data_IF_006025268490
#
_entry.id   IF_006025268490
#
_cell.length_a   1.000
_cell.length_b   1.000
_cell.length_c   1.000
_cell.angle_alpha   90.00
_cell.angle_beta   90.00
_cell.angle_gamma   90.00
#
_symmetry.space_group_name_H-M   'P 1'
#
loop_
_entity.id
_entity.type
_entity.pdbx_description
1 polymer ?
#
# COMPACT_ATOMS: atom_id res chain seq x y z
N UNK A 1 -0.66 13.20 -1.23
CA UNK A 1 0.36 11.96 -0.55
C UNK A 1 1.05 11.34 -1.94
N UNK A 2 2.49 11.42 -1.17
CA UNK A 2 3.16 10.64 -3.12
C UNK A 2 3.36 8.85 -2.13
N UNK A 3 2.81 8.44 -2.89
CA UNK A 3 2.67 6.50 -2.58
C UNK A 3 3.98 5.99 -2.71
N UNK A 4 5.33 7.01 -3.16
CA UNK A 4 6.81 6.49 -3.30
C UNK A 4 6.89 6.43 -2.38
N UNK A 5 6.57 7.21 -1.53
CA UNK A 5 7.60 7.96 -0.30
C UNK A 5 6.74 6.82 1.14
N UNK A 6 5.59 6.49 0.89
CA UNK A 6 5.18 5.92 1.35
C UNK A 6 5.48 4.16 1.28
N UNK A 7 5.56 4.06 0.62
CA UNK A 7 6.51 2.55 0.26
C UNK A 7 7.65 2.32 0.54
N UNK A 8 8.59 3.60 0.88
CA UNK A 8 9.63 3.95 0.82
C UNK A 8 9.73 3.50 2.29
N UNK A 9 8.89 4.53 3.34
CA UNK A 9 8.89 4.62 4.43
C UNK A 9 8.49 3.10 5.35
N UNK A 10 7.44 2.69 4.75
CA UNK A 10 7.02 1.01 5.30
C UNK A 10 8.21 -0.19 5.22
N UNK A 11 8.83 0.25 4.00
CA UNK A 11 10.08 -0.76 3.81
C UNK A 11 10.80 -0.58 4.82
N UNK A 12 11.35 0.60 5.41
CA UNK A 12 12.38 1.20 6.24
C UNK A 12 11.81 0.88 7.64
N UNK A 13 10.46 1.12 7.85
CA UNK A 13 9.87 0.18 8.87
C UNK A 13 10.26 -1.26 8.94
N UNK A 14 9.79 -2.00 7.85
CA UNK A 14 9.88 -3.39 7.75
C UNK A 14 11.94 -3.85 8.34
N UNK A 15 12.65 -2.97 7.74
CA UNK A 15 14.04 -3.37 8.16
C UNK A 15 14.29 -3.32 9.42
N UNK A 16 13.44 -1.86 9.47
CA UNK A 16 13.96 -1.84 11.32
C UNK A 16 13.25 -2.86 12.31
N UNK A 17 12.26 -3.52 11.82
CA UNK A 17 11.24 -4.63 12.70
C UNK A 17 12.07 -5.83 12.81
N UNK A 18 12.75 -6.29 11.63
CA UNK A 18 13.69 -7.01 11.27
C UNK A 18 14.83 -7.17 12.17
N UNK A 19 15.56 -6.04 12.37
CA UNK A 19 17.00 -5.58 13.13
C UNK A 19 16.64 -5.44 14.41
N UNK A 20 16.19 -4.56 14.81
CA UNK A 20 16.17 -3.78 16.16
C UNK A 20 14.62 -4.27 16.50
N UNK A 21 13.16 -4.26 15.96
CA UNK A 21 11.98 -3.90 16.43
C UNK A 21 11.39 -3.12 16.12
N UNK A 22 10.05 -2.46 16.48
CA UNK A 22 9.43 -1.32 16.82
C UNK A 22 9.23 -0.88 17.61
N UNK A 23 8.96 0.16 18.35
CA UNK A 23 8.24 0.66 18.74
C UNK A 23 6.87 0.66 18.64
N UNK A 24 5.82 1.14 19.34
CA UNK A 24 4.39 1.03 19.81
C UNK A 24 4.02 2.17 18.64
N UNK A 25 4.50 2.98 18.75
CA UNK A 25 4.15 4.59 17.62
C UNK A 25 5.03 4.27 16.36
N UNK A 26 5.80 3.55 16.09
CA UNK A 26 6.14 2.82 15.13
C UNK A 26 5.39 2.00 14.32
N UNK A 27 5.30 0.86 15.44
CA UNK A 27 3.96 0.23 14.60
C UNK A 27 2.59 0.61 14.48
N UNK A 28 2.08 1.04 15.06
CA UNK A 28 1.19 2.14 14.69
C UNK A 28 1.33 3.04 12.93
N UNK A 29 2.59 3.74 13.08
CA UNK A 29 2.38 4.27 11.88
C UNK A 29 3.00 3.73 10.60
N UNK A 30 3.31 2.31 11.15
CA UNK A 30 3.73 1.58 9.57
C UNK A 30 2.35 0.90 9.38
N UNK A 31 1.66 0.65 10.55
CA UNK A 31 0.04 0.10 10.00
C UNK A 31 -0.65 1.18 9.82
N UNK A 32 -1.07 2.31 9.80
CA UNK A 32 -1.41 3.28 8.80
C UNK A 32 -0.84 3.67 7.37
N UNK A 33 0.69 3.32 7.43
CA UNK A 33 1.29 3.58 6.01
C UNK A 33 0.16 2.64 5.10
N UNK A 34 0.65 1.14 5.48
CA UNK A 34 0.19 0.30 5.06
C UNK A 34 -1.43 0.22 4.48
N UNK A 35 -2.57 0.70 5.66
CA UNK A 35 -3.71 0.77 5.11
C UNK A 35 -3.42 1.94 3.77
N UNK A 36 -2.87 3.21 3.81
CA UNK A 36 -3.25 4.11 2.38
C UNK A 36 -2.61 3.58 1.30
N UNK A 37 -1.61 2.15 1.54
CA UNK A 37 -1.33 1.81 0.57
C UNK A 37 -2.07 0.89 -0.11
N UNK A 38 -2.50 0.47 0.74
CA UNK A 38 -3.52 -0.86 0.66
C UNK A 38 -4.69 -0.18 -0.21
N UNK A 39 -5.48 1.15 0.01
CA UNK A 39 -7.19 1.84 -0.49
C UNK A 39 -6.28 2.34 -1.70
N UNK A 40 -4.87 3.04 -1.89
CA UNK A 40 -4.36 3.36 -2.84
C UNK A 40 -4.45 2.42 -4.22
N UNK A 41 -4.19 1.46 -4.21
CA UNK A 41 -4.02 0.42 -4.88
C UNK A 41 -5.26 -0.49 -5.19
N UNK A 42 -5.98 -0.77 -3.88
CA UNK A 42 -7.83 -1.00 -4.31
C UNK A 42 -8.41 -0.09 -5.01
N UNK A 43 -8.20 1.01 -5.20
CA UNK A 43 -8.60 2.29 -5.78
C UNK A 43 -8.16 2.45 -7.34
N UNK A 44 -7.36 2.48 -7.82
CA UNK A 44 -6.38 1.54 -8.92
C UNK A 44 -7.01 -0.02 -9.67
N UNK A 45 -6.99 -0.31 -8.91
CA UNK A 45 -7.49 -1.73 -9.30
C UNK A 45 -9.12 -1.65 -10.35
N UNK A 46 -9.83 -0.88 -9.26
CA UNK A 46 -11.20 -0.31 -9.90
C UNK A 46 -11.24 0.35 -11.05
N UNK A 47 -10.59 1.25 -10.98
CA UNK A 47 -10.36 2.03 -12.15
C UNK A 47 -10.13 1.38 -13.02
N UNK A 48 -9.42 0.47 -12.97
CA UNK A 48 -8.90 -0.67 -14.36
C UNK A 48 -10.18 -1.25 -14.78
N UNK A 49 -10.77 -2.21 -13.80
CA UNK A 49 -11.99 -3.06 -14.21
C UNK A 49 -13.04 -2.24 -14.30
N UNK A 50 -13.10 -0.91 -14.68
CA UNK A 50 -14.24 -0.29 -15.15
C UNK A 50 -13.73 0.15 -16.22
N UNK A 51 -12.52 -0.04 -16.91
CA UNK A 51 -11.88 0.35 -18.01
C UNK A 51 -12.07 -1.08 -19.07
N UNK A 52 -12.41 -2.00 -18.30
CA UNK A 52 -12.57 -3.53 -19.06
C UNK A 52 -13.35 -3.60 -19.83
N UNK A 53 -13.74 -3.31 -21.25
CA UNK A 53 -14.96 -4.29 -21.50
C UNK A 53 -15.10 -5.29 -22.15
N UNK A 54 -16.08 -6.22 -21.71
CA UNK A 54 -16.58 -7.35 -22.24
C UNK A 54 -16.31 -7.58 -23.51
N UNK A 55 -15.51 -8.39 -23.96
CA UNK A 55 -15.08 -8.78 -25.08
C UNK A 55 -16.05 -9.51 -25.92
N UNK A 56 -17.38 -9.37 -26.67
CA UNK A 56 -18.59 -9.88 -27.16
C UNK A 56 -17.89 -11.00 -27.95
N UNK A 57 -18.26 -12.52 -27.55
CA UNK A 57 -17.69 -12.67 -28.78
C UNK A 57 -18.80 -13.30 -29.76
N UNK A 58 -18.78 -12.99 -30.89
CA UNK A 58 -19.62 -13.25 -32.01
C UNK A 58 -19.01 -13.73 -33.33
#
# INVERSE_FOLDING_TARGET
MDIERVIEKINFLYKKSQQEGLTLEEKEEQQRLRKIYIDSVKSNLRAQLQGIERKDSN
#
